data_IF_184503646613
#
_entry.id   IF_184503646613
#
_cell.length_a   1.000
_cell.length_b   1.000
_cell.length_c   1.000
_cell.angle_alpha   90.00
_cell.angle_beta   90.00
_cell.angle_gamma   90.00
#
_symmetry.space_group_name_H-M   'P 1'
#
loop_
_entity.id
_entity.type
_entity.pdbx_description
1 polymer ?
#
# COMPACT_ATOMS: atom_id res chain seq x y z
N UNK A 1 4.13 -10.32 -7.86
CA UNK A 1 4.07 -11.28 -6.88
C UNK A 1 3.77 -9.86 -5.71
N UNK A 2 2.54 -10.92 -4.39
CA UNK A 2 2.03 -10.05 -3.44
C UNK A 2 2.81 -9.54 -2.16
N UNK A 3 3.66 -8.64 -2.13
CA UNK A 3 4.69 -8.96 -1.08
C UNK A 3 5.04 -7.30 -0.19
N UNK A 4 5.77 -7.74 0.42
CA UNK A 4 6.17 -5.77 0.87
C UNK A 4 7.21 -5.46 0.14
N UNK A 5 8.20 -6.46 -0.51
CA UNK A 5 8.87 -5.85 -1.47
C UNK A 5 8.22 -5.38 -2.57
N UNK A 6 7.32 -5.80 -2.85
CA UNK A 6 6.67 -5.32 -4.06
C UNK A 6 5.81 -4.20 -4.15
N UNK A 7 5.03 -3.71 -2.90
CA UNK A 7 4.18 -2.60 -1.98
C UNK A 7 5.93 -1.27 -2.23
N UNK A 8 6.87 -1.59 -1.86
CA UNK A 8 7.74 -0.91 -1.77
C UNK A 8 8.56 -0.33 -3.15
N UNK A 9 8.94 -1.10 -3.96
CA UNK A 9 9.64 -0.88 -4.84
C UNK A 9 8.44 -0.37 -5.88
N UNK A 10 7.18 -0.50 -6.13
CA UNK A 10 5.71 0.23 -6.85
C UNK A 10 6.03 1.63 -6.22
N UNK A 11 5.83 2.05 -4.65
CA UNK A 11 5.84 3.15 -4.29
C UNK A 11 7.21 4.04 -4.74
N UNK A 12 8.37 3.45 -5.02
CA UNK A 12 9.31 4.18 -5.29
C UNK A 12 9.84 4.29 -7.02
N UNK A 13 9.22 2.89 -7.73
CA UNK A 13 8.99 3.45 -8.88
C UNK A 13 7.67 4.29 -9.47
N UNK A 14 7.01 4.57 -8.21
CA UNK A 14 5.87 5.45 -8.87
C UNK A 14 6.33 6.52 -8.72
N UNK A 15 7.26 6.97 -7.61
CA UNK A 15 7.35 8.13 -6.85
C UNK A 15 8.86 8.86 -8.14
N UNK A 16 9.24 8.10 -8.48
CA UNK A 16 10.91 8.33 -9.46
C UNK A 16 10.25 9.17 -10.96
N UNK A 17 9.63 7.82 -11.42
CA UNK A 17 9.16 7.52 -13.00
C UNK A 17 7.99 9.14 -13.41
N UNK A 18 6.81 9.41 -11.83
CA UNK A 18 6.38 10.31 -11.83
C UNK A 18 6.65 12.05 -11.31
N UNK A 19 8.19 11.85 -11.14
CA UNK A 19 9.18 13.05 -10.36
C UNK A 19 7.98 13.97 -9.51
N UNK A 20 7.54 13.00 -8.85
CA UNK A 20 6.83 13.26 -7.45
C UNK A 20 7.57 13.04 -5.94
N UNK A 21 7.62 13.91 -5.07
CA UNK A 21 7.96 14.06 -3.89
C UNK A 21 7.84 12.95 -2.98
N UNK A 22 6.48 12.12 -3.20
CA UNK A 22 6.18 10.51 -2.34
C UNK A 22 5.43 10.07 -3.62
N UNK A 23 5.68 8.52 -3.12
CA UNK A 23 5.38 7.35 -3.87
C UNK A 23 4.58 6.75 -3.29
N UNK A 24 3.10 6.39 -3.33
CA UNK A 24 2.11 5.68 -2.74
C UNK A 24 1.40 3.84 -3.49
N UNK A 25 1.57 2.93 -2.92
CA UNK A 25 1.38 1.61 -3.41
C UNK A 25 0.11 0.82 -2.98
N UNK A 26 -0.45 0.03 -3.20
CA UNK A 26 -1.20 -0.80 -3.00
C UNK A 26 -1.40 -1.94 -3.95
N UNK A 27 -0.99 -3.04 -3.44
CA UNK A 27 -0.71 -4.40 -3.67
C UNK A 27 -1.48 -5.50 -2.75
N UNK A 28 -2.58 -6.78 -3.06
CA UNK A 28 -3.06 -7.41 -2.76
C UNK A 28 -4.09 -8.25 -2.90
N UNK A 29 -4.66 -8.77 -2.29
CA UNK A 29 -5.52 -10.15 -2.53
C UNK A 29 -6.68 -9.54 -2.15
N UNK A 30 -7.93 -8.98 -3.12
CA UNK A 30 -8.67 -8.64 -2.85
C UNK A 30 -10.25 -9.59 -2.40
N UNK A 31 -10.13 -10.67 -2.99
CA UNK A 31 -10.70 -11.70 -2.91
C UNK A 31 -11.84 -12.37 -4.00
N UNK A 32 -12.45 -12.72 -4.06
CA UNK A 32 -13.06 -13.93 -3.10
C UNK A 32 -11.52 -14.87 -2.66
N UNK A 33 -11.42 -15.49 -3.35
CA UNK A 33 -10.27 -16.21 -3.60
C UNK A 33 -8.35 -16.27 -3.15
N UNK A 34 -7.94 -17.27 -2.75
CA UNK A 34 -6.67 -16.81 -2.20
C UNK A 34 -5.66 -16.61 -3.96
N UNK A 35 -4.70 -16.32 -3.79
CA UNK A 35 -3.92 -15.72 -4.85
C UNK A 35 -2.42 -15.69 -4.63
N UNK A 36 -1.60 -16.81 -4.79
CA UNK A 36 -0.37 -16.95 -4.31
C UNK A 36 0.12 -17.23 -2.96
N UNK A 37 -0.35 -18.05 -2.44
CA UNK A 37 -0.85 -18.79 -1.21
C UNK A 37 -1.30 -17.53 -0.30
N UNK A 38 -1.37 -16.82 0.08
CA UNK A 38 -2.12 -15.44 0.81
C UNK A 38 -3.47 -15.70 0.32
N UNK A 39 -4.65 -15.57 1.97
CA UNK A 39 -5.65 -15.38 1.82
C UNK A 39 -6.41 -13.86 1.64
N UNK A 40 -7.70 -13.79 1.01
CA UNK A 40 -8.32 -12.92 0.99
C UNK A 40 -8.59 -12.12 1.82
N UNK A 41 -7.97 -10.60 1.28
CA UNK A 41 -8.01 -9.66 2.26
C UNK A 41 -6.78 -8.74 2.67
N UNK A 42 -5.61 -10.33 2.29
CA UNK A 42 -4.09 -9.70 2.33
C UNK A 42 -3.73 -8.53 1.35
N UNK A 43 -3.48 -7.20 2.25
CA UNK A 43 -3.28 -6.21 1.17
C UNK A 43 -1.42 -5.68 1.63
N UNK A 44 -1.26 -4.86 1.11
CA UNK A 44 0.64 -4.42 1.45
C UNK A 44 0.04 -2.91 0.56
N UNK A 45 0.60 -2.02 2.01
CA UNK A 45 0.94 -0.58 1.13
C UNK A 45 2.20 -0.21 0.96
N UNK A 46 2.83 0.30 -0.04
CA UNK A 46 4.04 1.03 0.50
C UNK A 46 3.91 2.97 0.16
N UNK A 47 5.04 3.48 0.85
CA UNK A 47 4.86 4.74 1.08
C UNK A 47 6.47 5.04 0.71
N UNK A 48 6.90 5.72 -0.25
CA UNK A 48 8.45 6.19 -0.44
C UNK A 48 8.58 7.59 -0.66
N UNK A 49 9.36 8.03 -0.37
CA UNK A 49 9.92 9.28 0.23
C UNK A 49 11.36 9.28 -0.51
N UNK A 50 11.89 10.95 -0.82
CA UNK A 50 13.15 10.80 -0.32
C UNK A 50 13.81 10.75 0.74
N UNK A 51 13.21 11.02 2.02
CA UNK A 51 13.95 10.45 3.47
C UNK A 51 13.35 9.67 4.05
N UNK A 52 12.41 8.68 3.78
CA UNK A 52 11.82 7.45 4.28
C UNK A 52 10.87 6.88 3.31
N UNK A 53 11.10 5.36 3.68
CA UNK A 53 10.13 4.07 3.69
C UNK A 53 9.92 3.27 4.20
N UNK A 54 8.37 2.98 3.87
CA UNK A 54 7.12 2.30 5.18
C UNK A 54 6.78 1.52 4.03
N UNK A 55 6.37 0.30 4.40
CA UNK A 55 5.31 -0.56 4.00
C UNK A 55 4.60 -1.53 4.94
N UNK A 56 3.31 -1.40 4.87
CA UNK A 56 2.41 -2.07 5.87
C UNK A 56 1.88 -3.04 5.03
N UNK A 57 1.38 -3.92 6.18
CA UNK A 57 0.59 -5.26 6.05
C UNK A 57 -0.66 -5.39 6.72
N UNK A 58 -1.65 -5.74 5.99
CA UNK A 58 -2.54 -5.21 6.66
C UNK A 58 -3.79 -6.70 6.08
N UNK A 59 -4.68 -7.23 6.66
CA UNK A 59 -6.10 -8.31 6.41
C UNK A 59 -7.08 -7.34 6.51
N UNK A 60 -8.14 -7.17 5.40
CA UNK A 60 -9.06 -6.23 5.09
C UNK A 60 -10.38 -7.03 5.36
N UNK A 61 -11.66 -7.02 5.74
CA UNK A 61 -12.63 -8.43 5.26
C UNK A 61 -13.91 -7.66 4.63
N UNK A 62 -14.50 -7.86 3.84
CA UNK A 62 -15.29 -7.66 3.25
C UNK A 62 -15.37 -8.01 1.50
N UNK A 63 -16.78 -7.17 1.27
CA UNK A 63 -16.78 -7.68 -0.38
C UNK A 63 -15.94 -6.59 -1.03
N UNK A 64 -14.98 -6.86 -2.42
CA UNK A 64 -14.10 -6.20 -2.89
C UNK A 64 -14.51 -4.47 -3.37
N UNK A 65 -15.62 -4.29 -3.10
CA UNK A 65 -15.67 -2.49 -2.80
C UNK A 65 -14.97 -1.98 -1.82
N UNK A 66 -15.69 -3.11 -0.55
CA UNK A 66 -15.59 -2.68 1.03
C UNK A 66 -13.90 -2.72 1.62
N UNK A 67 -13.42 -3.78 0.71
CA UNK A 67 -11.90 -3.62 0.92
C UNK A 67 -11.04 -3.16 0.29
N UNK A 68 -11.67 -2.47 -1.36
CA UNK A 68 -10.68 -1.41 -2.17
C UNK A 68 -10.50 -0.09 -1.38
N UNK A 69 -12.18 0.24 -0.87
CA UNK A 69 -12.12 1.44 0.22
C UNK A 69 -11.62 1.78 1.22
N UNK A 70 -11.20 0.86 2.66
CA UNK A 70 -10.87 0.51 3.54
C UNK A 70 -9.40 0.69 3.38
N UNK A 71 -8.48 -0.14 2.18
CA UNK A 71 -6.96 -0.20 1.84
C UNK A 71 -6.82 1.03 1.52
N UNK A 72 -7.47 1.93 0.29
CA UNK A 72 -7.52 3.09 0.34
C UNK A 72 -7.22 4.28 1.29
N UNK A 73 -8.19 4.28 2.26
CA UNK A 73 -8.24 4.99 3.39
C UNK A 73 -7.13 4.82 4.27
N UNK A 74 -6.75 3.67 4.40
CA UNK A 74 -5.58 3.23 5.39
C UNK A 74 -4.34 3.72 4.97
N UNK A 75 -4.17 3.81 3.38
CA UNK A 75 -2.83 4.38 2.73
C UNK A 75 -3.11 5.92 2.87
N UNK A 76 -3.95 6.70 2.87
CA UNK A 76 -4.29 7.93 2.97
C UNK A 76 -3.91 8.17 4.38
N UNK A 77 -4.72 7.25 5.39
CA UNK A 77 -4.31 8.24 6.76
C UNK A 77 -2.59 7.57 7.13
N UNK A 78 -1.82 5.97 6.67
CA UNK A 78 -0.39 6.65 6.61
C UNK A 78 0.10 7.57 6.23
N UNK A 79 -0.30 7.99 5.13
CA UNK A 79 0.52 8.93 4.50
C UNK A 79 0.27 10.44 5.27
N UNK A 80 -0.97 10.10 5.48
CA UNK A 80 -0.84 11.89 6.82
C UNK A 80 -0.30 11.76 7.85
N UNK A 81 0.07 10.83 8.56
CA UNK A 81 0.92 10.51 9.42
C UNK A 81 2.32 10.63 9.34
N UNK A 82 3.04 10.31 8.21
CA UNK A 82 3.81 10.75 7.75
C UNK A 82 4.30 12.32 7.81
N UNK A 83 3.11 12.68 6.99
CA UNK A 83 3.29 14.12 6.38
C UNK A 83 3.25 15.26 7.79
N UNK A 84 3.09 14.76 9.34
CA UNK A 84 3.05 15.39 10.13
C UNK A 84 4.13 14.93 10.69
N UNK A 85 4.68 14.20 10.83
CA UNK A 85 6.12 13.65 11.07
C UNK A 85 7.33 14.46 10.54
N UNK A 86 6.89 15.49 9.43
CA UNK A 86 8.03 16.10 8.85
C UNK A 86 7.69 17.18 9.56
N UNK A 87 8.85 17.90 9.52
CA UNK A 87 8.78 19.24 10.36
C UNK A 87 8.74 20.62 9.53
#
# INVERSE_FOLDING_TARGET
AISTEMAQAMAEVGRLRLEADIGVSITGVIGPDELEGKPAGTMYIGIDSNESKKTIKGNYSGDRFRVKRLVTVAALFELRKMLLALD
#
